data_IF_539566860889
#
_entry.id   IF_539566860889
#
_cell.length_a   1.000
_cell.length_b   1.000
_cell.length_c   1.000
_cell.angle_alpha   90.00
_cell.angle_beta   90.00
_cell.angle_gamma   90.00
#
_symmetry.space_group_name_H-M   'P 1'
#
loop_
_entity.id
_entity.type
_entity.pdbx_description
1 polymer ?
#
# COMPACT_ATOMS: atom_id res chain seq x y z
N UNK A 1 0.88 -21.60 -20.74
CA UNK A 1 0.39 -20.60 -19.75
C UNK A 1 -1.25 -21.04 -19.24
N UNK A 2 -1.91 -20.67 -18.29
CA UNK A 2 -2.83 -21.23 -17.78
C UNK A 2 -3.27 -20.20 -16.19
N UNK A 3 -2.83 -18.74 -15.41
CA UNK A 3 -2.70 -18.00 -15.18
C UNK A 3 -4.43 -17.60 -15.38
N UNK A 4 -5.26 -16.89 -14.19
CA UNK A 4 -6.45 -16.65 -14.58
C UNK A 4 -6.14 -14.40 -14.89
N UNK A 5 -6.54 -13.87 -15.71
CA UNK A 5 -5.85 -12.31 -15.44
C UNK A 5 -6.63 -11.76 -14.49
N UNK A 6 -7.95 -11.95 -14.02
CA UNK A 6 -8.81 -11.75 -12.95
C UNK A 6 -8.48 -11.65 -11.21
N UNK A 7 -6.83 -12.42 -11.38
CA UNK A 7 -6.79 -12.41 -9.68
C UNK A 7 -4.84 -11.87 -9.87
N UNK A 8 -5.05 -11.39 -10.38
CA UNK A 8 -3.50 -10.45 -10.32
C UNK A 8 -3.46 -9.69 -8.40
N UNK A 9 -2.97 -10.42 -7.88
CA UNK A 9 -2.40 -9.67 -6.07
C UNK A 9 -1.46 -8.76 -6.76
N UNK A 10 -1.24 -7.63 -6.16
CA UNK A 10 0.56 -6.73 -5.72
C UNK A 10 0.61 -6.80 -4.31
N UNK A 11 1.72 -7.22 -4.18
CA UNK A 11 2.58 -6.85 -2.69
C UNK A 11 3.62 -6.67 -2.74
N UNK A 12 4.42 -6.18 -1.61
CA UNK A 12 5.81 -6.15 -1.42
C UNK A 12 6.21 -4.95 -0.24
N UNK A 13 7.33 -5.18 0.69
CA UNK A 13 7.73 -5.47 1.87
C UNK A 13 8.55 -3.63 1.72
N UNK A 14 8.50 -3.10 2.31
CA UNK A 14 9.10 -1.64 2.62
C UNK A 14 9.25 -0.50 1.91
N UNK A 15 10.23 -0.66 0.79
CA UNK A 15 10.15 0.23 -1.03
C UNK A 15 9.19 -0.96 -1.67
N UNK A 16 9.20 -2.22 -1.65
CA UNK A 16 7.95 -3.09 -2.51
C UNK A 16 6.65 -2.51 -2.15
N UNK A 17 6.53 -2.39 -0.86
CA UNK A 17 5.26 -1.83 -0.32
C UNK A 17 4.65 -0.91 -0.86
N UNK A 18 5.87 0.35 -0.97
CA UNK A 18 5.52 1.56 -1.37
C UNK A 18 4.79 1.70 -3.00
N UNK A 19 6.33 0.67 -3.63
CA UNK A 19 6.10 0.62 -5.24
C UNK A 19 4.54 -0.07 -5.60
N UNK A 20 4.10 -1.40 -4.97
CA UNK A 20 3.18 -2.03 -4.86
C UNK A 20 2.01 -0.72 -4.70
N UNK A 21 1.66 0.30 -3.63
CA UNK A 21 1.12 1.24 -3.84
C UNK A 21 0.96 2.24 -5.19
N UNK A 22 1.87 2.86 -5.57
CA UNK A 22 2.11 3.62 -6.38
C UNK A 22 1.88 3.18 -7.38
N UNK A 23 1.82 1.40 -7.93
CA UNK A 23 1.36 1.28 -9.35
C UNK A 23 0.52 0.91 -9.59
N UNK A 24 -0.66 0.75 -8.04
CA UNK A 24 -2.35 0.32 -8.07
C UNK A 24 -2.84 1.75 -7.95
N UNK A 25 -2.22 2.55 -7.36
CA UNK A 25 -3.11 4.19 -6.98
C UNK A 25 -2.69 4.99 -7.99
N UNK A 26 -1.85 5.29 -8.64
CA UNK A 26 -1.21 5.93 -9.63
C UNK A 26 -1.55 5.49 -10.82
N UNK A 27 -2.80 5.72 -11.86
CA UNK A 27 -3.10 4.99 -13.06
C UNK A 27 -2.19 4.82 -13.85
N UNK A 28 -1.33 6.32 -14.04
CA UNK A 28 -0.29 7.11 -14.79
C UNK A 28 0.73 5.86 -15.32
N UNK A 29 1.27 5.14 -14.49
CA UNK A 29 2.13 3.99 -14.33
C UNK A 29 1.42 2.57 -15.56
N UNK A 30 0.38 2.16 -15.19
CA UNK A 30 -0.02 0.64 -16.13
C UNK A 30 -0.35 1.16 -17.53
N UNK A 31 -1.06 2.57 -17.16
CA UNK A 31 -1.63 3.12 -18.76
C UNK A 31 -0.67 3.30 -19.23
N UNK A 32 0.44 3.01 -19.32
CA UNK A 32 1.61 2.90 -20.54
C UNK A 32 1.40 1.84 -21.23
N UNK A 33 0.94 0.75 -20.50
CA UNK A 33 1.26 -0.30 -21.26
C UNK A 33 -0.47 -1.19 -21.61
N UNK A 34 -1.10 0.17 -21.19
CA UNK A 34 -2.78 -0.14 -21.49
C UNK A 34 -3.87 -1.26 -21.06
N UNK A 35 -2.95 -1.39 -19.36
CA UNK A 35 -3.65 -1.76 -18.46
C UNK A 35 -4.41 -0.76 -17.54
N UNK A 36 -5.60 -1.19 -17.00
CA UNK A 36 -6.10 -0.21 -16.11
C UNK A 36 -5.54 -0.41 -14.67
N UNK A 37 -5.19 -0.31 -13.55
CA UNK A 37 -4.75 -0.34 -12.78
C UNK A 37 -5.60 -0.98 -12.14
N UNK A 38 -7.13 -0.36 -11.93
CA UNK A 38 -8.43 -1.36 -11.46
C UNK A 38 -8.45 -2.56 -12.07
N UNK A 39 -7.60 -3.45 -12.86
CA UNK A 39 -7.53 -4.41 -13.08
C UNK A 39 -6.44 -5.14 -12.02
N UNK A 40 -6.28 -4.86 -11.44
CA UNK A 40 -5.72 -5.29 -10.05
C UNK A 40 -6.83 -5.62 -8.90
N UNK A 41 -6.89 -7.15 -8.67
CA UNK A 41 -7.46 -8.01 -7.98
C UNK A 41 -7.43 -7.21 -6.35
N UNK A 42 -6.22 -6.99 -6.12
CA UNK A 42 -5.91 -6.40 -4.67
C UNK A 42 -4.16 -6.21 -4.07
N UNK A 43 -4.30 -4.68 -3.71
CA UNK A 43 -3.00 -4.50 -3.44
C UNK A 43 -2.70 -4.85 -1.58
N UNK A 44 -2.15 -5.45 -1.54
CA UNK A 44 -1.48 -5.97 0.10
C UNK A 44 0.11 -5.63 0.01
N UNK A 45 0.20 -4.29 0.45
CA UNK A 45 1.60 -3.82 1.03
C UNK A 45 1.79 -3.87 2.61
N UNK A 46 3.43 -4.36 2.63
CA UNK A 46 3.84 -4.49 3.77
C UNK A 46 4.63 -3.49 4.50
N UNK A 47 4.15 -2.60 5.67
CA UNK A 47 5.84 -1.69 5.93
C UNK A 47 5.86 -0.55 4.58
N UNK A 48 5.22 -0.42 3.64
CA UNK A 48 5.20 0.47 2.91
C UNK A 48 4.95 2.54 3.24
N UNK A 49 6.02 3.25 2.82
CA UNK A 49 5.75 4.41 2.80
C UNK A 49 4.32 4.94 1.87
N UNK A 50 3.44 5.72 2.66
CA UNK A 50 2.71 6.31 2.08
C UNK A 50 2.70 7.87 1.66
N UNK A 51 3.47 8.85 2.49
CA UNK A 51 3.85 10.14 2.63
C UNK A 51 5.12 10.16 1.40
N UNK A 52 5.95 11.20 0.59
CA UNK A 52 7.21 11.10 -0.08
C UNK A 52 7.42 10.00 0.39
N UNK A 53 8.69 9.25 -0.79
CA UNK A 53 9.25 8.26 -0.26
C UNK A 53 10.52 8.88 -0.08
N UNK A 54 11.40 8.12 0.97
CA UNK A 54 12.73 8.39 1.61
C UNK A 54 13.96 9.67 0.54
N UNK A 55 14.02 8.14 0.26
CA UNK A 55 14.63 8.69 -1.36
C UNK A 55 14.95 9.80 -1.84
N UNK A 56 13.16 10.20 -2.16
CA UNK A 56 12.78 11.10 -3.13
C UNK A 56 13.09 12.75 -2.09
N UNK A 57 12.61 12.78 -0.82
CA UNK A 57 12.87 13.65 0.00
C UNK A 57 14.59 13.67 0.23
N UNK A 58 15.17 13.00 0.35
CA UNK A 58 16.74 13.52 0.45
C UNK A 58 17.80 13.80 -0.59
N UNK A 59 16.97 13.21 -1.69
CA UNK A 59 17.22 14.01 -3.34
C UNK A 59 16.63 15.50 -3.29
N UNK A 60 15.71 15.95 -3.10
CA UNK A 60 14.90 16.99 -2.32
C UNK A 60 15.49 17.99 -1.10
N UNK A 61 16.44 17.20 -0.72
CA UNK A 61 17.34 17.57 0.82
C UNK A 61 16.38 18.00 1.71
N UNK A 62 15.05 17.39 1.62
CA UNK A 62 13.86 17.65 2.61
C UNK A 62 14.16 16.72 4.02
N UNK A 63 14.45 17.28 4.82
CA UNK A 63 14.29 15.85 6.33
C UNK A 63 13.07 15.01 6.82
N UNK A 64 13.41 13.94 7.36
CA UNK A 64 12.68 12.66 7.49
C UNK A 64 11.32 13.71 8.51
N UNK A 65 11.77 14.59 9.26
CA UNK A 65 10.71 14.62 9.82
C UNK A 65 10.01 16.08 9.18
N UNK A 66 9.84 16.14 8.52
CA UNK A 66 9.12 17.19 7.56
C UNK A 66 8.21 16.27 6.67
N UNK A 67 7.18 16.34 7.14
CA UNK A 67 5.65 15.44 6.43
C UNK A 67 5.97 16.31 4.48
N UNK A 68 5.97 15.75 3.46
CA UNK A 68 5.72 16.22 2.34
C UNK A 68 4.97 14.97 1.59
N UNK A 69 3.65 15.15 0.72
CA UNK A 69 2.83 14.52 0.39
C UNK A 69 2.50 15.10 -0.97
N UNK A 70 3.77 14.52 -2.28
CA UNK A 70 3.00 15.03 -3.66
C UNK A 70 3.35 13.45 -4.82
N UNK A 71 3.28 13.70 -5.88
CA UNK A 71 2.84 12.62 -6.93
C UNK A 71 3.65 11.56 -6.67
N UNK A 72 4.87 11.93 -5.85
CA UNK A 72 5.51 10.59 -5.50
C UNK A 72 5.29 10.01 -3.89
N UNK A 73 4.06 10.00 -3.51
CA UNK A 73 3.33 9.64 -2.30
C UNK A 73 2.32 9.02 -2.75
N UNK A 74 1.74 7.65 -2.23
CA UNK A 74 1.00 6.82 -2.25
C UNK A 74 -0.73 7.78 -2.25
N UNK A 75 -0.24 8.47 -0.82
CA UNK A 75 -1.16 9.23 -0.49
C UNK A 75 -1.70 10.13 -0.97
N UNK A 76 -0.85 10.48 -2.01
CA UNK A 76 -1.24 12.31 -2.96
C UNK A 76 -2.26 11.65 -4.17
N UNK A 77 -2.68 10.39 -4.24
CA UNK A 77 -3.05 9.16 -5.48
C UNK A 77 -4.49 8.57 -4.81
N UNK A 78 -5.25 9.02 -3.75
CA UNK A 78 -6.22 8.33 -2.94
C UNK A 78 -7.33 8.68 -4.17
N UNK A 79 -7.99 7.44 -4.35
CA UNK A 79 -9.07 7.45 -5.02
C UNK A 79 -10.21 6.43 -4.59
N UNK A 80 -11.71 6.62 -4.90
CA UNK A 80 -12.51 5.82 -4.25
C UNK A 80 -12.89 4.34 -5.05
N UNK A 81 -12.18 4.08 -6.64
CA UNK A 81 -12.72 3.64 -7.28
C UNK A 81 -11.24 2.66 -7.77
N UNK A 82 -10.16 2.52 -6.56
CA UNK A 82 -9.11 1.87 -6.43
C UNK A 82 -9.19 -0.30 -5.75
N UNK A 83 -8.62 -0.64 -6.31
CA UNK A 83 -8.40 -2.28 -5.88
C UNK A 83 -8.65 -2.38 -4.15
N UNK A 84 -9.26 -3.12 -4.07
CA UNK A 84 -8.75 -3.42 -2.61
C UNK A 84 -7.89 -3.32 -1.82
N UNK A 85 -7.86 -2.50 -0.32
CA UNK A 85 -5.96 -2.45 -0.04
C UNK A 85 -6.00 -2.88 1.19
N UNK A 86 -5.04 -3.73 1.71
CA UNK A 86 -5.08 -4.09 3.01
C UNK A 86 -3.57 -3.53 2.98
N UNK A 87 -3.27 -2.63 3.89
CA UNK A 87 -2.33 -2.31 4.44
C UNK A 87 -1.94 -3.06 5.78
N UNK A 88 -0.60 -3.39 5.86
CA UNK A 88 -0.39 -4.21 6.96
C UNK A 88 1.36 -3.57 7.24
N UNK A 89 1.39 -2.90 8.74
CA UNK A 89 2.42 -2.62 9.38
C UNK A 89 3.30 -3.01 10.62
N UNK A 90 4.58 -3.22 10.89
CA UNK A 90 4.74 -3.01 12.52
C UNK A 90 3.88 -2.37 13.28
N UNK A 91 4.38 -2.57 14.62
CA UNK A 91 4.03 -2.13 16.04
C UNK A 91 4.57 -0.25 15.99
N UNK A 92 3.83 0.73 16.45
CA UNK A 92 4.20 1.70 15.62
C UNK A 92 5.22 2.80 16.84
N UNK A 93 5.52 1.68 17.76
CA UNK A 93 6.62 1.96 18.43
C UNK A 93 7.87 1.05 18.25
N UNK A 94 7.78 0.84 17.41
CA UNK A 94 9.23 -0.62 17.25
C UNK A 94 9.48 -0.40 15.53
N UNK A 95 8.49 0.15 14.75
CA UNK A 95 8.75 0.19 13.39
C UNK A 95 9.60 1.31 13.01
N UNK A 96 9.79 1.59 11.94
CA UNK A 96 10.67 2.87 11.08
C UNK A 96 9.78 3.97 11.63
N UNK A 97 10.39 5.72 11.67
CA UNK A 97 9.53 6.85 11.71
C UNK A 97 8.51 7.00 11.02
N UNK A 98 7.18 6.56 11.79
CA UNK A 98 5.93 7.34 11.31
C UNK A 98 5.16 6.59 10.80
N UNK A 99 5.68 4.93 10.51
CA UNK A 99 5.03 4.13 9.05
C UNK A 99 4.15 3.82 9.31
N UNK A 100 3.60 3.73 10.77
CA UNK A 100 1.81 2.93 11.09
C UNK A 100 1.12 4.38 11.02
N UNK A 101 1.68 5.78 11.17
CA UNK A 101 0.41 6.79 10.80
C UNK A 101 0.26 7.30 9.84
N UNK A 102 1.20 6.78 9.10
CA UNK A 102 1.20 7.35 7.37
C UNK A 102 0.35 6.23 6.92
N UNK A 103 0.01 5.12 7.11
CA UNK A 103 -1.04 4.09 6.61
C UNK A 103 -1.63 4.14 7.04
N UNK A 104 -2.06 4.46 8.59
CA UNK A 104 -3.45 5.41 9.15
C UNK A 104 -3.96 6.26 8.79
N UNK A 105 -3.39 7.24 7.97
CA UNK A 105 -3.67 8.67 7.06
C UNK A 105 -4.09 7.78 5.59
N UNK A 106 -3.34 7.49 5.02
CA UNK A 106 -3.70 6.77 3.83
C UNK A 106 -5.07 5.56 4.19
N UNK A 107 -5.17 5.28 5.00
CA UNK A 107 -6.42 4.05 5.20
C UNK A 107 -7.74 5.41 5.38
N UNK A 108 -7.22 6.09 6.42
CA UNK A 108 -8.35 7.12 6.85
C UNK A 108 -9.00 8.08 5.39
N UNK A 109 -8.01 8.79 4.32
CA UNK A 109 -8.27 9.48 3.27
C UNK A 109 -9.00 8.65 2.64
N UNK A 110 -8.42 7.17 1.99
CA UNK A 110 -9.02 5.86 1.38
C UNK A 110 -10.57 5.98 1.61
N UNK A 111 -11.18 5.74 3.15
CA UNK A 111 -12.44 5.81 3.39
C UNK A 111 -13.30 7.17 3.32
N UNK A 112 -12.49 7.97 3.92
CA UNK A 112 -13.17 10.08 2.89
C UNK A 112 -13.36 9.84 1.68
N UNK A 113 -12.59 9.66 1.05
CA UNK A 113 -13.02 9.62 -0.56
C UNK A 113 -14.65 8.41 -0.83
N UNK A 114 -14.83 7.64 -0.05
CA UNK A 114 -15.79 6.78 -0.46
C UNK A 114 -15.07 5.16 -0.82
N UNK A 115 -13.77 4.81 -0.77
CA UNK A 115 -13.36 3.74 -1.02
C UNK A 115 -13.96 2.56 0.39
N UNK A 116 -14.44 1.54 0.01
CA UNK A 116 -15.41 0.74 1.02
C UNK A 116 -14.19 -0.77 0.83
N UNK A 117 -12.85 -0.25 0.18
CA UNK A 117 -12.55 -2.17 0.44
C UNK A 117 -10.89 -1.65 1.15
N UNK A 118 -10.78 -0.96 1.84
CA UNK A 118 -9.56 -0.57 2.73
C UNK A 118 -9.58 -0.80 4.08
N UNK A 119 -8.48 -1.64 4.56
CA UNK A 119 -8.16 -1.73 5.20
C UNK A 119 -6.81 -1.73 6.03
N UNK A 120 -6.02 -1.40 7.78
CA UNK A 120 -5.05 -1.41 8.37
C UNK A 120 -4.66 -2.56 9.12
N UNK A 121 -4.24 -3.39 9.40
CA UNK A 121 -3.99 -3.98 10.29
C UNK A 121 -2.38 -4.13 11.12
N UNK A 122 -2.18 -3.84 12.47
CA UNK A 122 -0.96 -3.30 13.16
C UNK A 122 -0.52 -4.70 13.50
N UNK A 123 1.02 -5.06 13.31
CA UNK A 123 1.43 -6.06 14.00
C UNK A 123 2.31 -5.77 15.17
N UNK A 124 1.17 -6.09 16.15
CA UNK A 124 1.85 -5.11 17.62
C UNK A 124 3.09 -6.46 18.28
N UNK A 125 4.38 -5.87 18.65
CA UNK A 125 5.40 -6.29 18.91
C UNK A 125 5.93 -6.83 17.62
N UNK A 126 6.44 -6.34 17.14
CA UNK A 126 7.04 -6.57 15.79
C UNK A 126 7.46 -5.17 14.90
N UNK A 127 8.76 -5.07 14.56
CA UNK A 127 8.99 -3.76 14.10
C UNK A 127 9.14 -3.92 12.19
N UNK A 128 10.38 -3.55 11.69
CA UNK A 128 10.34 -3.22 10.51
C UNK A 128 10.29 -4.91 9.71
N UNK A 129 10.97 -6.36 10.66
CA UNK A 129 11.26 -7.46 10.39
C UNK A 129 9.65 -8.29 9.71
N UNK A 130 8.07 -7.43 10.04
CA UNK A 130 7.18 -7.79 10.07
C UNK A 130 6.49 -8.65 9.49
N UNK A 131 7.43 -8.92 8.16
CA UNK A 131 7.05 -9.58 6.88
C UNK A 131 6.51 -10.84 6.64
N UNK A 132 7.27 -11.76 7.40
CA UNK A 132 6.99 -13.13 8.13
C UNK A 132 5.76 -13.48 8.25
N UNK A 133 5.58 -13.09 9.89
CA UNK A 133 3.69 -12.93 10.27
C UNK A 133 3.03 -12.43 9.56
N UNK A 134 3.30 -11.66 8.26
CA UNK A 134 2.00 -10.95 7.27
C UNK A 134 1.75 -11.99 6.49
N UNK A 135 2.66 -12.85 6.13
CA UNK A 135 2.07 -13.57 5.13
C UNK A 135 0.84 -14.59 5.35
N UNK A 136 0.45 -14.88 6.49
CA UNK A 136 -0.39 -15.87 6.47
C UNK A 136 -1.81 -14.53 6.46
N UNK A 137 -1.90 -13.21 6.92
CA UNK A 137 -2.69 -12.46 6.39
C UNK A 137 -3.05 -12.31 5.26
N UNK A 138 -1.97 -12.14 4.46
CA UNK A 138 -1.78 -11.33 2.71
C UNK A 138 -2.94 -12.74 2.38
N UNK A 139 -2.65 -14.19 2.86
CA UNK A 139 -3.26 -15.49 1.74
C UNK A 139 -4.51 -15.49 2.34
N UNK A 140 -5.00 -15.39 3.12
CA UNK A 140 -6.18 -15.11 4.03
C UNK A 140 -7.10 -13.97 2.94
N UNK A 141 -5.89 -12.47 2.70
CA UNK A 141 -7.03 -11.59 2.11
C UNK A 141 -7.12 -12.25 0.62
N UNK A 142 -6.21 -13.01 0.13
CA UNK A 142 -6.46 -13.15 -1.36
C UNK A 142 -7.37 -13.93 -0.87
N UNK A 143 -7.65 -15.34 -0.42
CA UNK A 143 -8.89 -16.07 -0.24
C UNK A 143 -10.30 -15.23 0.14
N UNK A 144 -10.17 -14.16 0.69
CA UNK A 144 -11.16 -13.38 1.24
C UNK A 144 -11.93 -12.22 -0.11
N UNK A 145 -10.85 -11.88 -1.30
CA UNK A 145 -11.33 -11.71 -2.24
C UNK A 145 -11.60 -12.51 -3.20
N UNK A 146 -10.96 -13.61 -3.17
CA UNK A 146 -11.09 -14.67 -4.30
C UNK A 146 -12.84 -15.36 -4.31
N UNK A 147 -13.35 -15.24 -2.72
CA UNK A 147 -14.40 -16.23 -2.51
C UNK A 147 -15.96 -15.43 -2.41
N UNK A 148 -15.44 -14.10 -2.82
CA UNK A 148 -16.64 -13.09 -3.60
C UNK A 148 -16.93 -13.14 -4.71
N UNK A 149 -16.35 -13.49 -5.65
CA UNK A 149 -16.32 -13.30 -7.30
C UNK A 149 -16.73 -15.08 -7.43
#
# INVERSE_FOLDING_TARGET
YGGDRSKIFVSGHSAGGYLAMMIGLDKKWLLKNNIDANDIAGLIPFSGQTITHFNIRQEKKIAETQPTIDEFAPLFHVRADAPPLLLITGDRELEMLGRYEENAYLMRMMKVVGHKETRLLELDGYNHGMAEPAFPLLLNEIKRITSKK
#
